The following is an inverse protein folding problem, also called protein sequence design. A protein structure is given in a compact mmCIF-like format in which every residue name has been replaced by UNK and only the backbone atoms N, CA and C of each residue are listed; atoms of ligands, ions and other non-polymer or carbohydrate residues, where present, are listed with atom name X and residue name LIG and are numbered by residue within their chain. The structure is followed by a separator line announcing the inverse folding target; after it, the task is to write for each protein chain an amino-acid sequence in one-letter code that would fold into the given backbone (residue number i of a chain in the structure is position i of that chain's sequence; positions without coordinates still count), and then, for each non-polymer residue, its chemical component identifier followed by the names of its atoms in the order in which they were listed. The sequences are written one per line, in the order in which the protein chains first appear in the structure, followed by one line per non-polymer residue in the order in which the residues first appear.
data_IF_942387418528
#
_entry.id   IF_942387418528
#
_cell.length_a   1.000
_cell.length_b   1.000
_cell.length_c   1.000
_cell.angle_alpha   90.00
_cell.angle_beta   90.00
_cell.angle_gamma   90.00
#
_symmetry.space_group_name_H-M   'P 1'
#
loop_
_entity.id
_entity.type
_entity.pdbx_description
1 polymer ?
#
# COMPACT_ATOMS: atom_id res chain seq x y z
N UNK A 1 26.82 11.83 -40.20
CA UNK A 1 26.76 10.94 -38.75
C UNK A 1 25.97 10.68 -38.09
N UNK A 2 25.63 9.21 -38.28
CA UNK A 2 24.21 8.57 -37.72
C UNK A 2 24.03 8.84 -36.05
N UNK A 3 23.06 8.64 -35.49
CA UNK A 3 22.54 8.57 -34.55
C UNK A 3 22.23 7.45 -34.10
N UNK A 4 22.88 6.99 -32.94
CA UNK A 4 22.98 5.20 -32.43
C UNK A 4 21.51 5.13 -31.75
N UNK A 5 20.73 4.40 -31.92
CA UNK A 5 20.01 4.09 -31.15
C UNK A 5 20.26 2.93 -29.70
N UNK A 6 20.04 3.95 -28.34
CA UNK A 6 20.48 2.83 -27.56
C UNK A 6 18.66 2.33 -27.03
N UNK A 7 18.63 0.82 -27.04
CA UNK A 7 17.72 -0.01 -26.73
C UNK A 7 17.78 0.03 -25.62
N UNK A 8 16.92 0.70 -24.36
CA UNK A 8 16.93 0.31 -23.38
C UNK A 8 15.84 -0.87 -23.07
N UNK A 9 16.63 -2.28 -22.83
CA UNK A 9 16.41 -3.46 -22.66
C UNK A 9 16.62 -3.58 -21.09
N UNK A 10 15.42 -4.08 -20.08
CA UNK A 10 15.67 -4.34 -18.96
C UNK A 10 17.30 -4.02 -17.93
N UNK A 11 16.39 -3.93 -16.69
CA UNK A 11 16.57 -4.22 -15.14
C UNK A 11 16.94 -3.51 -13.98
N UNK A 12 15.57 -3.85 -13.29
CA UNK A 12 16.00 -3.20 -11.84
C UNK A 12 16.09 -1.76 -11.19
N UNK A 13 15.37 -1.62 -11.20
CA UNK A 13 14.62 0.12 -10.41
C UNK A 13 15.37 0.11 -8.90
N UNK A 14 16.53 0.00 -8.72
CA UNK A 14 16.56 0.23 -7.21
C UNK A 14 16.80 1.19 -6.81
N UNK A 15 15.29 1.79 -6.33
CA UNK A 15 15.39 3.14 -6.11
C UNK A 15 15.81 3.60 -4.42
N UNK A 16 17.54 3.50 -4.21
CA UNK A 16 17.78 4.09 -3.30
C UNK A 16 17.26 5.28 -2.57
N UNK A 17 16.64 5.09 -1.48
CA UNK A 17 15.40 6.92 -1.33
C UNK A 17 17.03 7.32 -0.28
N UNK A 18 17.88 7.99 -1.08
CA UNK A 18 18.15 9.42 -0.97
C UNK A 18 18.54 10.41 -2.29
N UNK A 19 16.90 10.99 -2.03
CA UNK A 19 16.75 12.62 -3.02
C UNK A 19 16.28 12.24 -4.31
N UNK A 20 15.24 11.46 -4.41
CA UNK A 20 14.66 11.23 -5.61
C UNK A 20 13.62 10.92 -5.36
N UNK A 21 13.01 12.19 -5.36
CA UNK A 21 11.37 13.00 -4.75
C UNK A 21 10.44 11.55 -5.68
N UNK A 22 9.82 10.96 -4.72
CA UNK A 22 8.39 10.11 -5.27
C UNK A 22 7.39 11.22 -4.77
N UNK A 23 6.95 11.79 -5.96
CA UNK A 23 6.15 12.84 -5.74
C UNK A 23 4.85 11.79 -5.30
N UNK A 24 4.03 12.51 -4.95
CA UNK A 24 3.24 12.30 -3.72
C UNK A 24 2.11 11.15 -3.98
N UNK A 25 1.95 11.11 -5.59
CA UNK A 25 1.14 9.41 -6.11
C UNK A 25 2.20 9.67 -7.22
N UNK A 26 2.81 8.13 -6.68
CA UNK A 26 3.60 7.33 -8.10
C UNK A 26 2.55 6.14 -8.69
N UNK A 27 1.83 6.85 -9.79
CA UNK A 27 1.93 5.95 -10.56
C UNK A 27 3.00 4.49 -11.05
N UNK A 28 3.07 3.61 -10.42
CA UNK A 28 4.51 2.86 -10.88
C UNK A 28 4.36 2.38 -12.09
N UNK A 29 5.46 2.62 -13.20
CA UNK A 29 5.48 2.00 -14.72
C UNK A 29 6.91 0.58 -14.60
N UNK A 30 6.76 -0.03 -13.46
CA UNK A 30 7.48 -1.15 -13.47
C UNK A 30 7.27 -1.72 -12.16
N UNK A 31 7.91 -3.35 -12.10
CA UNK A 31 7.94 -3.98 -11.01
C UNK A 31 9.05 -3.54 -10.12
N UNK A 32 8.75 -2.47 -9.19
CA UNK A 32 9.30 -1.82 -7.80
C UNK A 32 9.46 -2.35 -6.78
N UNK A 33 10.86 -2.12 -6.23
CA UNK A 33 10.83 -2.21 -4.68
C UNK A 33 11.11 -0.87 -4.30
N UNK A 34 10.21 -0.42 -3.10
CA UNK A 34 10.16 0.35 -2.22
C UNK A 34 10.88 0.64 -0.87
N UNK A 35 11.66 0.90 -0.63
CA UNK A 35 13.11 0.48 0.58
C UNK A 35 13.36 1.84 1.29
N UNK A 36 13.54 1.62 2.86
CA UNK A 36 13.61 2.71 3.31
C UNK A 36 13.10 4.30 3.25
N UNK A 37 11.72 4.25 2.93
CA UNK A 37 11.03 5.08 2.81
C UNK A 37 10.64 6.01 4.03
N UNK A 38 10.50 7.32 3.91
CA UNK A 38 10.92 8.03 5.28
C UNK A 38 10.21 9.50 5.05
N UNK A 39 9.29 9.60 4.25
CA UNK A 39 8.59 10.88 4.00
C UNK A 39 7.03 10.80 4.16
N UNK A 40 6.19 12.02 4.74
CA UNK A 40 4.63 12.10 5.53
C UNK A 40 3.84 11.39 5.20
N UNK A 41 4.03 11.15 3.75
CA UNK A 41 2.63 10.29 2.61
C UNK A 41 3.00 9.61 1.50
N UNK A 42 3.05 8.82 1.11
CA UNK A 42 2.82 8.03 0.18
C UNK A 42 2.10 7.11 -0.46
N UNK A 43 1.19 7.61 -1.68
CA UNK A 43 0.16 6.94 -2.51
C UNK A 43 0.89 6.44 -3.68
N UNK A 44 0.29 5.08 -3.54
CA UNK A 44 0.68 4.19 -4.49
C UNK A 44 -0.40 3.68 -5.65
N UNK A 45 -0.59 3.44 -6.65
CA UNK A 45 -1.26 3.23 -7.17
C UNK A 45 -0.80 2.25 -8.62
N UNK A 46 -1.00 0.93 -8.78
CA UNK A 46 -0.85 0.43 -9.90
C UNK A 46 -1.72 0.46 -10.45
N UNK A 47 -1.99 1.20 -11.73
CA UNK A 47 -2.33 0.91 -12.97
C UNK A 47 -2.05 0.36 -14.40
N UNK A 48 -2.71 -0.47 -14.65
CA UNK A 48 -2.23 -0.74 -16.20
C UNK A 48 -2.02 0.26 -16.98
N UNK A 49 -0.84 0.90 -17.75
CA UNK A 49 -0.83 1.49 -19.06
C UNK A 49 -0.22 0.73 -20.25
N UNK A 50 -1.24 0.78 -20.81
CA UNK A 50 -1.03 0.10 -22.35
C UNK A 50 0.16 -0.06 -22.81
N UNK A 51 0.93 -0.93 -23.21
CA UNK A 51 1.73 -1.24 -24.01
C UNK A 51 3.03 -1.25 -22.79
N UNK A 52 3.32 -1.71 -21.36
CA UNK A 52 3.95 -1.94 -20.31
C UNK A 52 3.73 -3.20 -19.75
N UNK A 53 4.79 -4.03 -19.34
CA UNK A 53 4.44 -4.97 -18.44
C UNK A 53 4.35 -4.96 -16.79
N UNK A 54 3.93 -5.33 -15.91
CA UNK A 54 3.80 -4.97 -14.51
C UNK A 54 3.10 -6.72 -13.78
N UNK A 55 3.94 -7.08 -12.97
CA UNK A 55 3.33 -8.36 -12.84
C UNK A 55 3.64 -8.31 -11.13
N UNK A 56 4.14 -7.66 -10.14
CA UNK A 56 4.45 -7.33 -8.78
C UNK A 56 4.88 -5.82 -8.25
N UNK A 57 4.77 -5.24 -7.25
CA UNK A 57 6.17 -4.13 -6.53
C UNK A 57 5.85 -4.97 -5.19
N UNK A 58 7.08 -4.44 -4.41
CA UNK A 58 7.55 -4.61 -3.14
C UNK A 58 7.14 -3.69 -2.64
N UNK A 59 7.18 -3.90 -0.92
CA UNK A 59 7.11 -2.94 0.02
C UNK A 59 7.62 -3.40 1.08
N UNK A 60 9.14 -2.95 1.58
CA UNK A 60 10.07 -3.72 2.32
C UNK A 60 10.48 -2.43 3.53
N UNK A 61 10.52 -2.60 4.18
CA UNK A 61 11.86 -1.65 5.88
C UNK A 61 11.22 -0.89 5.12
N UNK A 62 9.75 0.09 5.53
CA UNK A 62 10.02 1.31 5.24
C UNK A 62 8.86 1.86 6.44
N UNK A 63 9.01 2.82 6.74
CA UNK A 63 8.87 3.71 8.19
C UNK A 63 8.06 5.24 7.67
N UNK A 64 6.99 5.14 8.21
CA UNK A 64 5.79 6.31 8.12
C UNK A 64 5.27 6.66 10.02
N UNK A 65 5.53 7.81 9.36
CA UNK A 65 5.63 8.53 10.55
C UNK A 65 5.08 10.51 10.63
N UNK A 66 3.88 10.05 11.80
CA UNK A 66 3.47 11.85 11.59
C UNK A 66 2.67 12.42 10.48
N UNK A 67 2.63 11.02 9.68
CA UNK A 67 1.62 11.40 8.55
C UNK A 67 0.24 11.78 8.32
N UNK A 68 -0.32 12.47 7.65
CA UNK A 68 -1.38 12.90 7.36
C UNK A 68 -2.09 13.02 6.10
N UNK A 69 -3.05 11.99 6.22
CA UNK A 69 -4.04 11.93 4.66
C UNK A 69 -5.68 12.76 5.01
N UNK A 70 -6.32 13.48 4.17
CA UNK A 70 -7.54 14.07 4.16
C UNK A 70 -8.67 12.54 4.10
N UNK A 71 -8.04 11.85 3.42
CA UNK A 71 -8.68 10.63 3.05
C UNK A 71 -8.78 9.37 3.04
N UNK A 72 -7.57 9.03 2.20
CA UNK A 72 -7.05 7.75 2.61
C UNK A 72 -5.72 6.95 2.91
N UNK A 73 -5.24 7.06 4.20
CA UNK A 73 -3.70 5.83 4.04
C UNK A 73 -3.49 6.76 5.03
N UNK A 74 -3.40 7.86 5.93
CA UNK A 74 -2.14 8.40 6.44
C UNK A 74 -0.55 8.45 5.75
N UNK A 75 -0.21 6.80 6.12
CA UNK A 75 1.41 7.23 5.89
C UNK A 75 1.12 6.35 4.46
N UNK A 76 0.53 5.36 4.24
CA UNK A 76 0.47 4.94 2.86
C UNK A 76 -1.09 4.25 2.16
N UNK A 77 -1.45 4.74 0.87
CA UNK A 77 -3.02 4.26 0.32
C UNK A 77 -2.39 3.55 -0.80
N UNK A 78 -3.00 2.30 -0.63
CA UNK A 78 -2.50 1.23 -2.48
C UNK A 78 -3.46 1.28 -2.64
N UNK A 79 -3.87 0.66 -4.14
CA UNK A 79 -4.63 0.56 -4.85
C UNK A 79 -4.33 -0.34 -5.90
N UNK A 80 -4.80 -1.62 -5.66
CA UNK A 80 -4.28 -2.77 -6.43
C UNK A 80 -5.10 -3.40 -7.57
N UNK A 81 -4.67 -3.48 -9.12
CA UNK A 81 -6.10 -4.23 -10.12
C UNK A 81 -5.18 -4.42 -10.71
N UNK A 82 -6.14 -4.91 -12.03
CA UNK A 82 -5.78 -5.41 -13.41
C UNK A 82 -4.69 -6.76 -13.25
N UNK A 83 -5.11 -7.74 -12.25
CA UNK A 83 -4.43 -9.24 -11.92
C UNK A 83 -2.59 -8.74 -11.92
N UNK A 84 -2.66 -7.71 -10.92
CA UNK A 84 -1.60 -7.09 -10.41
C UNK A 84 -1.04 -7.13 -9.20
N UNK A 85 0.52 -7.35 -8.49
CA UNK A 85 0.54 -7.71 -6.97
C UNK A 85 1.16 -7.01 -6.51
N UNK A 86 0.73 -6.75 -5.56
CA UNK A 86 1.30 -6.09 -4.01
C UNK A 86 2.09 -7.18 -2.97
N UNK A 87 3.55 -7.09 -2.87
CA UNK A 87 3.77 -8.02 -1.84
C UNK A 87 4.39 -6.90 -0.35
N UNK A 88 4.12 -7.16 0.77
CA UNK A 88 4.69 -6.87 1.63
C UNK A 88 5.47 -7.36 2.57
N UNK A 89 6.71 -6.90 2.76
CA UNK A 89 7.43 -7.67 2.99
C UNK A 89 8.40 -7.17 4.19
N UNK A 90 9.52 -7.70 5.20
CA UNK A 90 10.37 -6.90 5.94
C UNK A 90 9.49 -6.31 7.38
N UNK A 91 10.56 -5.61 7.83
CA UNK A 91 9.87 -5.06 8.75
C UNK A 91 9.36 -3.17 8.03
N UNK A 92 7.72 -3.17 8.13
CA UNK A 92 6.94 -1.87 7.80
C UNK A 92 6.55 -1.29 9.39
N UNK A 93 6.77 -0.01 9.18
CA UNK A 93 6.27 0.73 10.72
C UNK A 93 5.18 1.91 10.39
N UNK A 94 4.10 1.97 10.84
CA UNK A 94 3.23 2.85 10.74
C UNK A 94 2.95 3.81 12.45
N UNK A 95 3.36 4.77 12.38
CA UNK A 95 3.17 5.71 13.92
C UNK A 95 2.73 7.07 13.70
N UNK A 96 1.70 7.10 14.68
CA UNK A 96 1.10 8.77 14.92
C UNK A 96 0.76 8.96 13.17
N UNK A 97 0.10 7.50 12.39
CA UNK A 97 -0.36 9.14 10.95
C UNK A 97 -1.83 8.55 11.31
N UNK A 98 -2.59 9.80 10.35
CA UNK A 98 -4.05 10.05 10.59
C UNK A 98 -4.39 10.21 9.19
N UNK A 99 -5.89 9.18 9.15
CA UNK A 99 -6.75 9.65 7.80
C UNK A 99 -7.92 9.78 8.14
N UNK A 100 -9.01 9.88 6.93
CA UNK A 100 -10.17 10.17 7.33
C UNK A 100 -10.54 8.32 7.33
N UNK A 101 -10.16 7.31 6.47
CA UNK A 101 -10.43 6.24 6.76
C UNK A 101 -8.63 5.20 6.49
N UNK A 102 -8.68 4.11 7.62
CA UNK A 102 -6.86 3.92 7.29
C UNK A 102 -6.14 4.72 8.25
N UNK A 103 -6.17 4.50 9.15
CA UNK A 103 -5.31 5.94 9.71
C UNK A 103 -3.49 5.48 9.51
N UNK A 104 -2.97 4.65 9.26
CA UNK A 104 -1.81 4.10 8.85
C UNK A 104 -1.95 4.03 7.48
N UNK A 105 -2.41 2.77 6.80
CA UNK A 105 -2.41 2.18 5.77
C UNK A 105 -4.32 2.13 5.04
N UNK A 106 -4.17 2.82 3.92
CA UNK A 106 -5.53 1.66 3.16
C UNK A 106 -5.33 1.47 2.06
N UNK A 107 -5.98 0.27 1.40
CA UNK A 107 -5.66 -0.94 0.65
C UNK A 107 -7.15 -1.00 0.03
N UNK A 108 -7.29 -0.73 -1.36
CA UNK A 108 -8.24 -1.13 -1.93
C UNK A 108 -7.91 -2.73 -3.09
N UNK A 109 -8.07 -3.53 -2.89
CA UNK A 109 -7.64 -4.78 -4.19
C UNK A 109 -8.93 -5.44 -4.76
N UNK A 110 -9.13 -4.85 -6.26
CA UNK A 110 -9.88 -5.29 -7.03
C UNK A 110 -9.67 -5.91 -8.42
N UNK A 111 -10.38 -6.10 -9.15
CA UNK A 111 -10.56 -6.77 -10.81
C UNK A 111 -9.06 -7.31 -10.91
N UNK A 112 -9.19 -8.21 -10.00
CA UNK A 112 -8.36 -9.91 -10.13
C UNK A 112 -6.75 -9.31 -9.42
N UNK A 113 -7.19 -7.95 -8.70
CA UNK A 113 -5.63 -7.54 -8.04
C UNK A 113 -5.10 -8.49 -6.95
N UNK A 114 -3.99 -8.39 -6.72
CA UNK A 114 -3.51 -9.43 -5.37
C UNK A 114 -2.56 -8.94 -4.70
N UNK A 115 -2.72 -8.93 -3.00
CA UNK A 115 -1.98 -8.61 -2.01
C UNK A 115 -1.87 -9.24 -1.22
N UNK A 116 -0.39 -9.49 -1.03
CA UNK A 116 0.16 -10.88 0.47
C UNK A 116 1.06 -9.83 0.83
N UNK A 117 0.80 -9.78 2.21
CA UNK A 117 1.38 -8.94 3.56
C UNK A 117 2.14 -10.24 4.41
N UNK A 118 3.81 -10.04 4.40
CA UNK A 118 4.60 -11.18 5.10
C UNK A 118 5.01 -10.29 5.99
N UNK A 119 6.25 -11.31 6.71
CA UNK A 119 7.39 -10.46 7.74
C UNK A 119 6.55 -9.28 8.81
N UNK A 120 6.45 -8.25 9.30
CA UNK A 120 6.43 -7.54 10.44
C UNK A 120 5.94 -6.07 9.85
N UNK A 121 4.95 -5.85 10.52
CA UNK A 121 3.85 -4.50 10.27
C UNK A 121 3.64 -4.16 11.67
N UNK A 122 4.16 -3.11 11.85
CA UNK A 122 3.67 -2.59 13.10
C UNK A 122 3.10 -1.31 13.11
N UNK A 123 1.89 -0.75 13.68
CA UNK A 123 0.73 0.21 13.78
C UNK A 123 0.61 0.55 14.88
N UNK A 124 0.77 1.79 15.53
CA UNK A 124 1.60 2.31 16.79
C UNK A 124 0.81 4.07 16.19
N UNK A 125 0.05 4.17 17.43
CA UNK A 125 -1.19 5.55 17.34
C UNK A 125 -1.41 6.23 16.15
N UNK A 126 -2.11 5.13 15.45
CA UNK A 126 -2.38 5.79 14.54
C UNK A 126 -4.14 6.11 14.64
N UNK A 127 -4.80 6.81 13.92
CA UNK A 127 -6.34 7.45 13.78
C UNK A 127 -6.87 7.62 12.46
N UNK A 128 -8.26 7.29 12.43
CA UNK A 128 -9.15 7.02 11.89
C UNK A 128 -9.93 7.99 12.15
N UNK A 129 -10.46 9.44 11.58
CA UNK A 129 -11.38 10.30 11.88
C UNK A 129 -12.62 10.23 11.65
N UNK A 130 -12.78 9.26 10.48
CA UNK A 130 -14.44 9.02 9.90
C UNK A 130 -15.07 8.53 11.30
N UNK A 131 -16.73 9.36 10.89
CA UNK A 131 -17.44 9.25 11.75
C UNK A 131 -18.73 7.97 11.70
N UNK A 132 -18.62 7.94 10.56
CA UNK A 132 -19.34 6.77 10.15
C UNK A 132 -18.97 5.95 8.76
N UNK A 133 -19.41 4.83 8.86
CA UNK A 133 -18.95 4.03 7.72
C UNK A 133 -17.47 3.12 8.05
N UNK A 134 -16.72 2.76 6.66
CA UNK A 134 -15.83 2.01 7.02
C UNK A 134 -14.23 2.64 7.60
N UNK A 135 -14.04 2.15 8.98
CA UNK A 135 -13.04 2.73 9.72
C UNK A 135 -11.23 2.32 9.26
N UNK A 136 -10.65 1.65 10.55
CA UNK A 136 -9.43 1.05 10.91
C UNK A 136 -8.41 2.19 10.96
N UNK A 137 -8.51 2.28 12.17
CA UNK A 137 -7.75 3.21 12.71
C UNK A 137 -6.01 3.02 12.54
N UNK A 138 -5.83 2.00 12.72
CA UNK A 138 -4.30 1.54 11.84
C UNK A 138 -4.57 1.11 10.66
N UNK A 139 -5.36 0.33 10.26
CA UNK A 139 -5.41 -0.45 8.28
C UNK A 139 -7.11 -0.55 8.04
N UNK A 140 -6.86 0.19 6.78
CA UNK A 140 -8.07 -0.41 6.05
C UNK A 140 -8.28 -1.19 5.15
N UNK A 141 -8.34 -2.67 5.03
CA UNK A 141 -8.13 -3.08 3.47
C UNK A 141 -9.77 -3.62 3.09
N UNK A 142 -9.99 -3.15 1.77
CA UNK A 142 -11.31 -3.74 0.87
C UNK A 142 -10.49 -4.93 -0.33
N UNK A 143 -11.26 -5.64 -0.64
CA UNK A 143 -10.90 -6.88 -0.88
C UNK A 143 -12.48 -7.32 -2.42
N UNK A 144 -12.36 -7.34 -3.35
CA UNK A 144 -14.05 -6.43 -3.80
C UNK A 144 -13.58 -7.02 -5.25
N UNK A 145 -14.94 -7.84 -6.53
CA UNK A 145 -14.99 -8.05 -7.55
C UNK A 145 -13.88 -9.90 -7.41
N UNK A 146 -14.37 -10.23 -8.94
CA UNK A 146 -13.83 -11.56 -9.04
C UNK A 146 -12.27 -11.49 -9.01
N UNK A 147 -11.84 -12.83 -8.53
CA UNK A 147 -10.64 -13.19 -8.42
C UNK A 147 -9.49 -12.15 -7.77
N UNK A 148 -9.92 -11.19 -7.37
CA UNK A 148 -9.04 -10.32 -6.16
C UNK A 148 -8.90 -11.46 -5.24
N UNK A 149 -7.69 -11.28 -4.54
CA UNK A 149 -7.30 -11.91 -3.59
C UNK A 149 -6.70 -11.08 -2.43
N UNK A 150 -6.38 -11.31 -0.85
CA UNK A 150 -5.98 -10.70 -0.27
C UNK A 150 -5.06 -12.54 0.50
N UNK A 151 -3.88 -12.24 0.85
CA UNK A 151 -3.15 -13.01 1.86
C UNK A 151 -2.38 -12.48 2.83
N UNK A 152 -2.75 -12.57 4.38
CA UNK A 152 -1.97 -12.07 5.14
C UNK A 152 -1.14 -13.44 6.02
N UNK A 153 0.07 -13.17 5.76
CA UNK A 153 0.82 -14.52 6.34
C UNK A 153 2.03 -13.64 7.25
N UNK A 154 2.04 -11.97 7.69
CA UNK A 154 2.32 -11.30 8.65
C UNK A 154 2.11 -11.55 10.12
N UNK A 155 3.04 -11.22 10.87
CA UNK A 155 2.40 -11.04 12.02
C UNK A 155 2.75 -9.04 12.30
N UNK A 156 1.74 -8.67 12.46
CA UNK A 156 0.95 -7.50 12.43
C UNK A 156 0.61 -7.06 13.80
N UNK A 157 0.76 -6.13 14.45
CA UNK A 157 0.85 -5.58 15.93
C UNK A 157 0.28 -3.92 15.23
N UNK A 158 -1.07 -3.99 16.48
CA UNK A 158 -1.37 -2.35 16.89
C UNK A 158 -1.44 -2.44 18.47
N UNK A 159 -0.94 -0.95 18.10
CA UNK A 159 -0.73 -0.60 19.52
C UNK A 159 -1.68 1.11 19.73
N UNK A 160 -2.28 0.99 20.46
CA UNK A 160 -2.76 2.71 20.61
C UNK A 160 -3.96 3.07 19.15
N UNK A 161 -3.85 2.48 18.27
CA UNK A 161 -4.81 2.67 17.14
C UNK A 161 -6.51 3.15 17.62
N UNK A 162 -7.06 3.83 17.37
CA UNK A 162 -8.30 4.37 17.26
C UNK A 162 -9.18 5.09 16.08
N UNK A 163 -10.30 4.65 15.54
CA UNK A 163 -11.51 4.49 15.27
C UNK A 163 -12.79 5.22 16.12
N UNK A 164 -13.11 6.35 14.78
CA UNK A 164 -14.66 6.91 15.41
C UNK A 164 -15.77 6.28 14.72
N UNK A 165 -15.23 5.32 13.91
CA UNK A 165 -16.28 4.46 13.56
C UNK A 165 -15.70 2.64 14.24
N UNK A 166 -15.75 1.68 12.77
CA UNK A 166 -15.19 0.82 13.15
C UNK A 166 -13.72 0.69 12.98
N UNK A 167 -13.51 -1.09 13.19
CA UNK A 167 -12.08 -1.28 13.33
C UNK A 167 -10.68 -0.35 14.51
N UNK A 168 -10.74 -0.30 14.87
CA UNK A 168 -9.63 0.49 15.88
C UNK A 168 -8.01 0.06 15.41
N UNK A 169 -7.65 -1.08 15.86
CA UNK A 169 -6.25 -1.91 14.35
C UNK A 169 -6.74 -1.65 12.95
N UNK A 170 -7.55 -2.60 12.96
CA UNK A 170 -7.85 -2.93 11.51
C UNK A 170 -9.28 -3.17 11.37
N UNK A 171 -9.60 -2.56 9.97
CA UNK A 171 -10.97 -3.10 9.57
C UNK A 171 -10.49 -3.28 7.97
N UNK A 172 -10.95 -5.04 7.89
CA UNK A 172 -10.85 -5.69 7.04
C UNK A 172 -12.25 -6.63 5.98
N UNK A 173 -12.45 -6.07 5.02
CA UNK A 173 -13.92 -6.60 4.37
C UNK A 173 -13.71 -7.03 2.67
N UNK A 174 -14.09 -7.96 2.57
CA UNK A 174 -14.71 -8.86 1.33
C UNK A 174 -16.03 -8.38 0.88
N UNK A 175 -15.93 -8.68 -0.66
CA UNK A 175 -17.43 -8.62 -1.26
C UNK A 175 -17.46 -9.74 -2.35
N UNK A 176 -18.67 -10.02 -2.60
CA UNK A 176 -18.89 -10.96 -3.24
C UNK A 176 -17.72 -11.67 -4.70
N UNK A 177 -16.83 -13.13 -4.76
CA UNK A 177 -16.35 -13.63 -6.01
C UNK A 177 -14.94 -13.27 -5.19
N UNK A 178 -14.37 -12.33 -4.05
CA UNK A 178 -13.09 -12.07 -3.56
C UNK A 178 -12.78 -12.79 -2.45
N UNK A 179 -11.36 -13.20 -2.25
CA UNK A 179 -10.90 -14.48 -1.13
C UNK A 179 -9.84 -13.61 -0.47
N UNK A 180 -9.92 -13.81 0.97
CA UNK A 180 -9.18 -13.23 2.14
C UNK A 180 -8.46 -14.13 2.63
N UNK A 181 -7.42 -14.44 2.82
CA UNK A 181 -6.53 -16.04 3.56
C UNK A 181 -5.89 -15.18 4.64
N UNK A 182 -5.81 -15.82 5.88
CA UNK A 182 -5.22 -15.36 7.37
C UNK A 182 -4.70 -16.22 8.19
#
# INVERSE_FOLDING_TARGET
MPVIKIILLFAVANIFAQNDVIRSSATLKSAQTINNYRQPHLDIQLTSVAGTPYDECVITDCTFTECVSALYGGGLYTRVNNNKKITVNGTNTFKSCFASTGGGWHSIIFDGGKMLIQGYVTVTDCFSIQNSGDGGGGMLIGVTEAESLLTIEAEILFTNCRSSSSGGGMYLYGNVASLIEI
#
